data_IF_438145088633
#
_entry.id   IF_438145088633
#
_cell.length_a   1.000
_cell.length_b   1.000
_cell.length_c   1.000
_cell.angle_alpha   90.00
_cell.angle_beta   90.00
_cell.angle_gamma   90.00
#
_symmetry.space_group_name_H-M   'P 1'
#
loop_
_entity.id
_entity.type
_entity.pdbx_description
1 polymer ?
#
# COMPACT_ATOMS: atom_id res chain seq x y z
N UNK A 1 -6.37 -5.96 -17.47
CA UNK A 1 -5.90 -7.52 -16.54
C UNK A 1 -6.06 -7.10 -15.13
N UNK A 2 -6.32 -7.99 -14.25
CA UNK A 2 -6.19 -7.96 -12.49
C UNK A 2 -5.38 -8.58 -12.05
N UNK A 3 -4.31 -8.20 -11.24
CA UNK A 3 -3.87 -9.63 -10.25
C UNK A 3 -3.50 -8.65 -8.92
N UNK A 4 -2.82 -9.57 -8.07
CA UNK A 4 -2.73 -9.23 -6.88
C UNK A 4 -2.25 -10.60 -6.43
N UNK A 5 -1.39 -10.42 -5.03
CA UNK A 5 -0.48 -11.68 -4.35
C UNK A 5 0.84 -12.01 -4.80
N UNK A 6 1.39 -10.78 -5.40
CA UNK A 6 2.50 -10.71 -6.09
C UNK A 6 3.37 -10.83 -5.55
N UNK A 7 3.69 -12.30 -5.36
CA UNK A 7 4.93 -12.26 -3.97
C UNK A 7 4.58 -13.58 -3.36
N UNK A 8 5.60 -13.57 -2.16
CA UNK A 8 5.45 -14.34 -0.70
C UNK A 8 5.14 -14.37 0.77
N UNK A 9 4.20 -14.64 1.57
CA UNK A 9 4.23 -14.61 2.59
C UNK A 9 6.04 -15.34 3.95
N UNK A 10 6.22 -14.96 4.59
CA UNK A 10 7.23 -15.45 5.50
C UNK A 10 6.87 -16.89 5.35
N UNK A 11 8.07 -18.20 5.66
CA UNK A 11 7.90 -19.29 5.99
C UNK A 11 7.65 -20.23 4.27
N UNK A 12 6.95 -19.30 3.38
CA UNK A 12 6.44 -20.09 2.08
C UNK A 12 8.60 -20.51 1.18
N UNK A 13 8.29 -21.59 1.20
CA UNK A 13 9.39 -22.57 0.53
C UNK A 13 9.53 -22.00 -0.41
N UNK A 14 10.91 -21.59 -1.19
CA UNK A 14 10.80 -20.97 -2.40
C UNK A 14 12.01 -21.70 -3.31
N UNK A 15 12.96 -22.54 -2.66
CA UNK A 15 13.78 -23.68 -3.04
C UNK A 15 13.14 -24.25 -4.63
N UNK A 16 12.29 -24.23 -5.20
CA UNK A 16 11.65 -25.05 -6.48
C UNK A 16 10.78 -23.83 -7.03
N UNK A 17 11.16 -22.13 -6.34
CA UNK A 17 10.18 -21.74 -7.40
C UNK A 17 11.16 -21.02 -8.67
N UNK A 18 10.23 -21.35 -10.08
CA UNK A 18 10.96 -21.03 -11.31
C UNK A 18 10.43 -19.23 -11.92
N UNK A 19 10.76 -18.19 -10.48
CA UNK A 19 10.30 -16.88 -11.15
C UNK A 19 8.74 -16.90 -11.01
N UNK A 20 8.57 -15.39 -11.39
CA UNK A 20 7.50 -14.82 -11.26
C UNK A 20 6.34 -15.37 -12.89
N UNK A 21 6.65 -16.92 -13.43
CA UNK A 21 6.18 -17.41 -14.06
C UNK A 21 4.74 -17.11 -14.79
N UNK A 22 3.58 -16.70 -14.32
CA UNK A 22 2.58 -16.14 -14.51
C UNK A 22 2.80 -15.22 -15.36
N UNK A 23 3.81 -14.06 -15.27
CA UNK A 23 3.90 -12.75 -16.24
C UNK A 23 4.34 -13.11 -17.55
N UNK A 24 4.73 -14.55 -17.78
CA UNK A 24 4.76 -14.94 -19.04
C UNK A 24 3.35 -14.95 -19.60
N UNK A 25 2.53 -15.50 -19.13
CA UNK A 25 1.11 -15.43 -19.71
C UNK A 25 0.58 -14.33 -19.67
N UNK A 26 0.68 -13.02 -18.92
CA UNK A 26 0.26 -12.17 -18.97
C UNK A 26 0.85 -11.67 -20.56
N UNK A 27 2.01 -11.55 -20.73
CA UNK A 27 2.98 -10.97 -22.21
C UNK A 27 2.25 -11.83 -23.09
N UNK A 28 2.36 -13.08 -23.11
CA UNK A 28 1.70 -13.46 -23.68
C UNK A 28 0.25 -13.66 -24.58
N UNK A 29 -0.52 -12.64 -23.57
CA UNK A 29 -1.88 -12.59 -24.00
C UNK A 29 -2.15 -10.73 -24.52
N UNK A 30 -1.00 -10.01 -24.21
CA UNK A 30 -0.88 -8.93 -24.21
C UNK A 30 -0.18 -8.82 -25.59
N UNK A 31 0.89 -9.50 -26.10
CA UNK A 31 1.05 -9.79 -27.60
C UNK A 31 -0.29 -9.90 -28.66
N UNK A 32 -0.91 -11.12 -28.34
CA UNK A 32 -1.76 -11.50 -29.42
C UNK A 32 -3.39 -10.16 -29.06
N UNK A 33 -3.65 -9.72 -27.85
CA UNK A 33 -4.34 -8.47 -27.64
C UNK A 33 -3.85 -7.72 -26.76
N UNK A 34 -3.86 -6.79 -26.95
CA UNK A 34 -3.16 -5.68 -26.19
C UNK A 34 -4.16 -5.19 -24.60
N UNK A 35 -3.88 -5.37 -23.49
CA UNK A 35 -4.01 -5.06 -22.05
C UNK A 35 -4.12 -3.36 -22.32
N UNK A 36 -4.84 -2.43 -22.22
CA UNK A 36 -5.17 -1.20 -21.87
C UNK A 36 -4.55 -0.63 -20.68
N UNK A 37 -4.74 -1.37 -19.39
CA UNK A 37 -4.67 -1.50 -18.62
C UNK A 37 -4.46 -2.61 -17.46
N UNK A 38 -3.59 -2.67 -16.61
CA UNK A 38 -3.01 -3.49 -15.23
C UNK A 38 -3.96 -3.13 -14.08
N UNK A 39 -4.77 -3.72 -13.19
CA UNK A 39 -5.55 -3.30 -12.30
C UNK A 39 -4.96 -4.15 -10.97
N UNK A 40 -3.60 -3.39 -10.38
CA UNK A 40 -3.80 -4.32 -8.58
C UNK A 40 -4.50 -3.79 -7.86
N UNK A 41 -4.62 -4.99 -7.22
CA UNK A 41 -5.62 -5.00 -5.88
C UNK A 41 -4.74 -5.05 -4.46
N UNK A 42 -4.05 -4.78 -4.15
CA UNK A 42 -2.99 -5.43 -3.33
C UNK A 42 -2.08 -5.68 -3.58
N UNK A 43 -1.06 -5.98 -2.59
CA UNK A 43 -0.58 -7.33 -2.62
C UNK A 43 0.52 -6.94 -4.08
N UNK A 44 0.73 -5.95 -4.70
CA UNK A 44 1.84 -6.06 -5.45
C UNK A 44 3.52 -6.39 -5.02
N UNK A 45 3.75 -6.52 -3.88
CA UNK A 45 5.18 -6.72 -3.29
C UNK A 45 4.46 -7.33 -2.14
N UNK A 46 5.61 -8.32 -1.34
CA UNK A 46 5.40 -8.56 -0.12
C UNK A 46 6.86 -7.86 0.91
N UNK A 47 6.55 -6.88 1.85
CA UNK A 47 7.71 -7.06 2.81
C UNK A 47 7.95 -7.39 4.54
N UNK A 48 7.05 -8.41 4.32
CA UNK A 48 7.19 -9.13 5.28
C UNK A 48 8.22 -9.50 5.79
N UNK A 49 9.26 -9.85 5.08
CA UNK A 49 10.29 -10.42 5.21
C UNK A 49 11.06 -9.23 6.77
N UNK A 50 10.94 -7.83 6.29
CA UNK A 50 11.32 -7.13 7.14
C UNK A 50 11.53 -7.18 8.90
N UNK A 51 10.48 -7.87 9.58
CA UNK A 51 10.38 -8.82 10.58
C UNK A 51 11.40 -10.38 10.70
N UNK A 52 11.76 -10.69 9.75
CA UNK A 52 12.37 -12.00 9.78
C UNK A 52 14.16 -11.76 8.92
N UNK A 53 14.33 -10.80 8.40
CA UNK A 53 15.43 -10.98 7.88
C UNK A 53 15.64 -9.70 7.45
N UNK A 54 14.91 -9.34 7.98
CA UNK A 54 15.23 -7.46 8.39
C UNK A 54 15.27 -6.83 9.27
N UNK A 55 15.49 -5.26 9.66
CA UNK A 55 15.93 -4.41 10.43
C UNK A 55 15.01 -4.83 11.72
N UNK A 56 14.00 -5.39 11.51
CA UNK A 56 12.86 -5.49 12.59
C UNK A 56 13.02 -6.84 13.36
N UNK A 57 13.98 -8.17 12.87
CA UNK A 57 14.26 -8.76 13.69
C UNK A 57 14.61 -8.42 15.26
N UNK A 58 15.12 -7.49 15.59
CA UNK A 58 15.57 -8.15 16.78
C UNK A 58 14.35 -7.15 17.72
N UNK A 59 13.43 -6.51 17.11
CA UNK A 59 11.88 -5.90 17.96
C UNK A 59 11.39 -6.97 17.61
N UNK A 60 10.88 -7.82 17.04
CA UNK A 60 9.93 -9.02 16.73
C UNK A 60 10.08 -9.97 18.14
N UNK A 61 11.58 -10.30 17.69
CA UNK A 61 12.19 -10.96 19.38
C UNK A 61 12.29 -10.83 20.49
N UNK A 62 11.63 -9.59 20.87
CA UNK A 62 11.52 -8.75 22.10
C UNK A 62 10.17 -9.55 22.69
N UNK A 63 10.54 -10.67 23.78
CA UNK A 63 9.61 -11.24 24.57
C UNK A 63 8.48 -11.39 25.16
N UNK A 64 9.12 -9.72 25.84
CA UNK A 64 8.13 -8.59 26.66
C UNK A 64 7.11 -7.77 26.01
N UNK A 65 5.86 -7.83 25.99
CA UNK A 65 4.92 -7.27 25.33
C UNK A 65 4.97 -5.87 25.20
N UNK A 66 5.28 -5.39 26.37
CA UNK A 66 5.26 -4.05 27.16
C UNK A 66 6.40 -3.38 26.70
N UNK A 67 7.63 -4.10 26.70
CA UNK A 67 8.48 -3.42 26.50
C UNK A 67 8.65 -3.33 24.42
N UNK A 68 8.51 -4.30 23.82
CA UNK A 68 8.32 -4.34 22.46
C UNK A 68 7.20 -3.38 21.64
N UNK A 69 6.73 -2.94 22.60
CA UNK A 69 5.29 -1.82 22.23
C UNK A 69 6.26 -0.65 22.77
N UNK A 70 6.89 -0.31 23.47
CA UNK A 70 7.71 0.86 24.05
C UNK A 70 9.18 1.13 23.22
N UNK A 71 9.00 0.19 22.39
CA UNK A 71 10.31 0.17 21.80
C UNK A 71 10.23 1.36 20.61
N UNK A 72 11.37 2.21 20.66
CA UNK A 72 11.72 3.69 20.07
C UNK A 72 11.46 3.40 18.68
N UNK A 73 11.53 3.92 16.95
CA UNK A 73 11.91 4.47 16.18
C UNK A 73 12.81 5.07 15.70
N UNK A 74 14.17 5.45 16.09
CA UNK A 74 14.86 6.13 15.30
C UNK A 74 14.50 6.66 14.37
N UNK A 75 15.90 7.55 14.07
CA UNK A 75 16.08 8.01 12.27
C UNK A 75 17.26 6.61 12.23
N UNK A 76 17.73 5.94 12.57
CA UNK A 76 19.11 4.92 12.19
C UNK A 76 18.25 3.18 11.74
N UNK A 77 16.92 3.45 13.03
CA UNK A 77 16.04 2.02 12.47
C UNK A 77 15.25 2.69 11.32
N UNK A 78 14.48 3.68 11.02
CA UNK A 78 13.74 4.00 9.95
C UNK A 78 15.40 3.95 8.77
N UNK A 79 16.26 3.90 8.84
CA UNK A 79 16.70 4.12 7.56
C UNK A 79 16.98 2.66 7.07
N UNK A 80 17.59 2.08 8.08
CA UNK A 80 17.34 0.43 7.67
C UNK A 80 16.68 -0.22 7.29
N UNK A 81 14.90 0.26 7.43
CA UNK A 81 13.98 0.02 7.48
C UNK A 81 13.84 0.13 5.31
N UNK A 82 14.05 1.73 5.31
CA UNK A 82 13.88 2.62 4.41
C UNK A 82 14.66 1.82 2.59
N UNK A 83 15.88 1.22 3.24
CA UNK A 83 17.28 0.63 2.52
C UNK A 83 16.65 -0.91 2.29
N UNK A 84 15.72 -1.15 3.35
CA UNK A 84 15.10 -2.44 3.20
C UNK A 84 14.14 -2.18 2.15
N UNK A 85 13.36 -1.58 2.58
CA UNK A 85 12.29 -1.54 1.26
C UNK A 85 12.11 -1.01 0.05
N UNK A 86 13.43 0.07 -0.13
CA UNK A 86 13.82 0.39 -1.27
C UNK A 86 14.21 -0.55 -2.10
N UNK A 87 15.20 -1.60 -1.67
CA UNK A 87 15.74 -2.81 -1.96
C UNK A 87 14.87 -4.07 -2.27
N UNK A 88 14.15 -4.19 -1.70
CA UNK A 88 12.85 -5.27 -1.86
C UNK A 88 11.87 -4.51 -3.28
N UNK A 89 11.69 -3.32 -3.41
CA UNK A 89 11.15 -2.75 -4.00
C UNK A 89 11.70 -2.91 -5.66
N UNK A 90 13.25 -2.72 -5.71
CA UNK A 90 13.92 -2.39 -6.83
C UNK A 90 14.31 -3.72 -7.29
N UNK A 91 14.38 -4.95 -6.20
CA UNK A 91 14.52 -6.34 -6.66
C UNK A 91 13.46 -6.74 -7.52
N UNK A 92 12.17 -6.52 -7.01
CA UNK A 92 10.85 -7.23 -7.05
C UNK A 92 10.38 -6.45 -8.75
N UNK A 93 10.42 -5.49 -8.73
CA UNK A 93 9.82 -4.59 -9.95
C UNK A 93 10.84 -4.76 -10.90
N UNK A 94 12.41 -4.72 -10.41
CA UNK A 94 13.41 -5.60 -11.92
C UNK A 94 13.23 -6.94 -12.25
N UNK A 95 12.47 -7.80 -11.19
CA UNK A 95 12.38 -8.98 -12.14
C UNK A 95 11.18 -9.16 -13.27
N UNK A 96 12.28 -10.21 -14.13
CA UNK A 96 11.75 -11.00 -15.49
C UNK A 96 10.77 -11.95 -14.81
N UNK A 97 9.59 -11.87 -15.73
CA UNK A 97 9.04 -11.21 -17.00
C UNK A 97 8.11 -9.89 -16.25
N UNK A 98 8.06 -9.61 -15.11
CA UNK A 98 6.89 -8.88 -14.33
C UNK A 98 7.35 -6.99 -14.94
N UNK A 99 8.73 -7.48 -14.79
CA UNK A 99 9.72 -5.66 -15.17
C UNK A 99 9.15 -5.61 -16.53
N UNK A 100 9.05 -6.99 -17.60
CA UNK A 100 8.84 -6.66 -19.33
C UNK A 100 7.01 -5.38 -19.17
N UNK A 101 6.60 -6.19 -18.83
CA UNK A 101 4.80 -5.85 -18.07
C UNK A 101 4.84 -4.81 -17.87
N UNK A 102 5.36 -4.23 -16.42
CA UNK A 102 5.38 -2.73 -16.21
C UNK A 102 6.04 -1.97 -16.84
N UNK A 103 7.15 -2.57 -18.00
CA UNK A 103 7.23 -1.45 -18.75
C UNK A 103 6.86 -1.48 -19.59
N UNK A 104 5.60 -1.94 -20.28
CA UNK A 104 4.75 -1.61 -21.63
C UNK A 104 3.27 -1.23 -20.83
N UNK A 105 2.96 -2.05 -19.99
CA UNK A 105 1.40 -1.85 -19.90
C UNK A 105 1.16 -0.95 -18.40
N UNK A 106 0.31 0.08 -18.74
CA UNK A 106 -0.15 1.67 -17.68
C UNK A 106 -0.98 0.81 -16.42
N UNK A 107 -0.67 0.99 -15.27
CA UNK A 107 -0.94 0.27 -14.55
C UNK A 107 -1.88 1.32 -13.37
N UNK A 108 -3.00 0.48 -12.28
CA UNK A 108 -3.45 1.79 -11.20
C UNK A 108 -3.83 0.10 -10.35
N UNK A 109 -3.08 0.64 -8.84
CA UNK A 109 -2.94 0.35 -7.78
C UNK A 109 -3.52 0.81 -6.70
N UNK A 110 -3.90 0.05 -6.08
CA UNK A 110 -4.16 0.11 -4.54
C UNK A 110 -3.31 -0.62 -3.95
N UNK A 111 -3.13 -0.51 -2.90
CA UNK A 111 -2.39 -1.17 -1.74
C UNK A 111 -3.01 -1.75 -0.63
N UNK A 112 -2.87 -3.19 -0.50
CA UNK A 112 -2.82 -4.14 1.02
C UNK A 112 -2.14 -4.26 2.32
N UNK A 113 -1.94 -5.29 3.10
CA UNK A 113 -1.05 -4.99 3.88
C UNK A 113 0.01 -5.73 3.72
N UNK A 114 0.68 -6.67 3.13
CA UNK A 114 1.81 -7.30 2.36
C UNK A 114 2.57 -6.19 1.19
N UNK A 115 1.67 -4.97 1.20
CA UNK A 115 3.06 -3.52 0.81
C UNK A 115 3.20 -3.17 1.84
N UNK A 116 2.98 -3.34 2.91
CA UNK A 116 3.16 -2.72 4.32
C UNK A 116 4.15 -3.76 5.52
N UNK A 117 3.34 -4.62 5.92
CA UNK A 117 3.60 -5.78 7.16
C UNK A 117 2.27 -6.68 6.60
N UNK A 118 2.58 -7.64 6.49
CA UNK A 118 1.15 -8.61 7.29
C UNK A 118 0.67 -8.21 8.39
N UNK A 119 -0.65 -8.25 8.35
CA UNK A 119 -1.84 -7.77 9.20
C UNK A 119 -2.33 -6.32 9.21
N UNK A 120 -1.18 -5.55 8.57
CA UNK A 120 -1.27 -4.22 9.21
C UNK A 120 -2.50 -3.23 9.30
N UNK A 121 -2.68 -2.48 10.21
CA UNK A 121 -4.26 -1.99 10.66
C UNK A 121 -5.63 -3.25 11.38
N UNK A 122 -5.32 -4.71 11.16
CA UNK A 122 -5.75 -5.75 11.97
C UNK A 122 -5.35 -5.82 13.68
N UNK A 123 -3.83 -5.41 14.17
CA UNK A 123 -4.29 -5.82 15.29
C UNK A 123 -4.66 -4.71 16.04
N UNK A 124 -4.21 -4.83 17.55
CA UNK A 124 -4.75 -4.12 18.68
C UNK A 124 -4.51 -2.38 18.48
N UNK A 125 -5.64 -1.73 18.53
CA UNK A 125 -4.92 -0.06 18.54
C UNK A 125 -3.92 0.17 19.44
N UNK A 126 -3.60 -0.22 20.36
CA UNK A 126 -2.56 0.00 21.31
C UNK A 126 -1.47 -0.23 21.33
N UNK A 127 -1.07 -1.84 20.17
CA UNK A 127 0.06 -2.27 19.83
C UNK A 127 -0.10 -1.93 18.10
N UNK A 128 -0.43 -0.88 17.53
CA UNK A 128 -0.20 -0.51 16.23
C UNK A 128 -0.03 1.03 16.41
N UNK A 129 -0.55 1.49 17.67
CA UNK A 129 0.14 2.83 17.94
C UNK A 129 1.57 3.01 18.02
N UNK A 130 2.24 1.95 18.35
CA UNK A 130 3.96 1.91 18.78
C UNK A 130 4.83 2.52 17.84
N UNK A 131 5.46 2.84 18.10
CA UNK A 131 6.32 3.75 17.12
C UNK A 131 6.99 3.06 15.70
N UNK A 132 7.40 1.49 15.87
CA UNK A 132 7.28 0.82 15.32
C UNK A 132 7.12 0.85 14.06
N UNK A 133 4.85 0.26 14.20
CA UNK A 133 4.01 0.45 13.52
C UNK A 133 4.00 1.86 12.29
N UNK A 134 3.96 2.66 13.50
CA UNK A 134 4.14 4.32 12.92
C UNK A 134 5.36 4.44 12.10
N UNK A 135 6.74 4.28 12.14
CA UNK A 135 7.63 4.26 11.56
C UNK A 135 7.50 3.25 10.21
N UNK A 136 7.02 1.72 10.25
CA UNK A 136 7.13 0.99 8.90
C UNK A 136 5.91 1.75 8.18
N UNK A 137 4.70 2.21 8.75
CA UNK A 137 3.46 2.95 8.20
C UNK A 137 4.10 3.58 6.95
N UNK A 138 4.67 4.22 7.76
CA UNK A 138 5.33 5.63 6.88
C UNK A 138 6.51 5.25 5.81
N UNK A 139 7.19 4.71 6.00
CA UNK A 139 8.43 3.93 5.15
C UNK A 139 7.60 3.44 4.16
N UNK A 140 6.76 2.48 4.13
CA UNK A 140 5.90 1.82 3.10
C UNK A 140 5.19 2.05 2.34
N UNK A 141 4.07 3.88 2.27
CA UNK A 141 3.44 4.70 2.05
C UNK A 141 4.35 5.28 1.35
N UNK A 142 5.73 5.68 1.61
CA UNK A 142 6.98 6.09 0.80
C UNK A 142 6.93 5.26 -0.15
N UNK A 143 7.13 4.20 -0.51
CA UNK A 143 7.47 3.08 -2.07
C UNK A 143 6.66 2.95 -2.10
N UNK A 144 5.15 2.50 -1.87
CA UNK A 144 3.51 3.10 -2.16
C UNK A 144 3.64 3.64 -3.50
N UNK A 145 4.05 5.18 -3.00
CA UNK A 145 4.07 6.33 -3.87
C UNK A 145 4.65 6.53 -4.82
N UNK A 146 5.95 6.00 -4.61
CA UNK A 146 7.09 5.63 -6.03
C UNK A 146 7.21 5.02 -6.73
N UNK A 147 6.64 3.80 -6.54
CA UNK A 147 6.91 2.62 -7.65
C UNK A 147 5.47 2.16 -8.15
N UNK A 148 4.60 2.43 -7.06
CA UNK A 148 2.78 1.63 -7.49
C UNK A 148 2.09 2.83 -8.11
N UNK A 149 1.90 4.16 -7.59
CA UNK A 149 1.24 5.46 -7.86
C UNK A 149 2.14 6.68 -8.75
N UNK A 150 3.51 6.14 -8.68
CA UNK A 150 4.60 7.09 -9.61
C UNK A 150 4.28 8.85 -9.32
N UNK A 151 4.15 8.79 -7.86
CA UNK A 151 4.48 10.19 -7.51
C UNK A 151 5.10 11.13 -6.15
N UNK A 152 5.34 12.18 -6.25
CA UNK A 152 6.06 12.65 -5.11
C UNK A 152 5.39 11.89 -3.37
N UNK A 153 6.27 11.31 -2.51
CA UNK A 153 5.92 10.89 -1.65
C UNK A 153 6.06 11.81 -0.37
N UNK A 154 5.93 11.79 1.02
CA UNK A 154 5.58 12.63 1.35
C UNK A 154 7.30 13.20 2.00
N UNK A 155 7.39 14.72 2.45
CA UNK A 155 9.20 14.78 2.65
C UNK A 155 9.38 14.40 3.89
N UNK A 156 8.57 13.33 5.01
CA UNK A 156 9.67 12.76 5.95
C UNK A 156 8.42 12.12 6.01
N UNK A 157 9.52 10.78 6.93
CA UNK A 157 8.24 9.62 7.52
C UNK A 157 8.75 9.55 9.24
N UNK A 158 7.79 9.06 10.06
CA UNK A 158 7.66 8.99 11.12
C UNK A 158 9.24 8.57 11.59
N UNK A 159 9.64 9.28 12.93
CA UNK A 159 10.70 9.01 13.56
C UNK A 159 10.29 8.98 15.63
N UNK A 160 11.39 8.66 16.38
CA UNK A 160 11.01 8.85 17.72
C UNK A 160 12.01 9.72 17.77
N UNK A 161 13.29 10.55 17.62
CA UNK A 161 14.01 11.19 17.98
C UNK A 161 14.21 13.02 16.88
N UNK A 162 13.13 12.43 16.50
CA UNK A 162 12.55 13.78 15.83
C UNK A 162 11.79 14.67 16.74
N UNK A 163 11.59 16.03 16.70
CA UNK A 163 9.85 16.68 17.27
C UNK A 163 9.83 17.61 16.19
N UNK A 164 10.23 17.60 14.93
CA UNK A 164 9.80 18.52 13.97
C UNK A 164 8.54 17.83 13.12
N UNK A 165 7.76 18.33 12.96
CA UNK A 165 6.94 17.81 11.60
C UNK A 165 7.62 17.49 10.07
N UNK A 166 8.15 18.36 10.10
CA UNK A 166 9.39 17.51 8.70
C UNK A 166 10.92 17.40 9.10
N UNK A 167 11.33 16.18 9.35
CA UNK A 167 12.61 15.59 9.77
C UNK A 167 13.66 16.28 8.84
N UNK A 168 14.58 16.79 9.27
CA UNK A 168 15.21 17.92 8.39
C UNK A 168 16.80 17.09 7.96
N UNK A 169 16.70 15.88 8.53
CA UNK A 169 17.96 14.91 8.44
C UNK A 169 17.16 13.72 7.38
N UNK A 170 15.96 13.45 7.12
CA UNK A 170 15.66 13.23 5.62
C UNK A 170 15.54 13.98 4.78
N UNK A 171 15.66 15.38 4.46
CA UNK A 171 15.87 16.50 3.32
C UNK A 171 17.20 16.73 3.18
N UNK A 172 18.21 15.95 3.63
CA UNK A 172 19.64 15.71 3.59
C UNK A 172 20.21 15.15 2.15
N UNK A 173 20.83 15.91 1.30
CA UNK A 173 20.94 15.21 -0.02
C UNK A 173 19.38 14.49 -1.18
N UNK A 174 18.31 15.21 -0.68
CA UNK A 174 17.18 15.00 -1.16
C UNK A 174 16.57 15.38 -1.35
N UNK A 175 16.15 15.28 -2.94
CA UNK A 175 14.70 16.14 -3.37
C UNK A 175 13.75 15.76 -3.69
N UNK A 176 13.28 16.84 -2.66
CA UNK A 176 11.55 16.90 -2.48
C UNK A 176 10.62 17.44 -3.44
N UNK A 177 10.22 16.68 -4.11
CA UNK A 177 8.87 17.39 -5.03
C UNK A 177 7.82 17.30 -4.03
N UNK A 178 7.64 18.64 -3.99
CA UNK A 178 6.43 19.75 -3.13
C UNK A 178 5.25 19.44 -4.04
N UNK A 179 4.27 18.85 -4.62
CA UNK A 179 3.06 19.10 -5.39
C UNK A 179 1.87 19.58 -4.54
N UNK A 180 2.11 20.86 -4.28
CA UNK A 180 0.65 21.85 -3.67
C UNK A 180 -0.98 21.54 -3.99
N UNK A 181 -0.97 21.08 -5.55
CA UNK A 181 -2.61 20.23 -6.09
C UNK A 181 -2.28 19.07 -6.31
N UNK A 182 -2.89 17.97 -5.70
CA UNK A 182 -2.82 16.75 -5.71
C UNK A 182 -3.54 16.23 -6.93
N UNK A 183 -3.21 15.05 -7.53
CA UNK A 183 -3.65 15.16 -8.70
C UNK A 183 -5.42 14.84 -8.67
N UNK A 184 -6.14 15.26 -9.63
CA UNK A 184 -7.75 15.60 -8.96
C UNK A 184 -8.64 14.03 -9.40
N UNK A 185 -7.60 13.08 -10.19
CA UNK A 185 -7.68 11.50 -9.94
C UNK A 185 -8.26 10.50 -8.37
N UNK A 186 -7.28 11.65 -7.38
CA UNK A 186 -7.30 11.09 -5.74
C UNK A 186 -8.37 11.27 -5.24
N UNK A 187 -8.74 10.65 -4.61
CA UNK A 187 -10.12 11.37 -3.42
C UNK A 187 -9.72 11.14 -2.00
N UNK A 188 -8.84 12.09 -1.86
CA UNK A 188 -7.88 12.40 -0.71
C UNK A 188 -8.82 12.75 0.48
N UNK A 189 -8.41 11.40 2.03
CA UNK A 189 -9.36 11.75 3.54
C UNK A 189 -8.69 13.29 3.27
N UNK A 190 -9.26 13.78 4.60
CA UNK A 190 -9.77 14.61 5.30
C UNK A 190 -8.45 14.45 5.96
N UNK A 191 -8.44 13.88 6.68
CA UNK A 191 -7.71 13.22 8.05
C UNK A 191 -6.71 12.38 7.66
N UNK A 192 -5.58 12.60 8.53
CA UNK A 192 -4.29 11.74 8.65
C UNK A 192 -5.02 10.10 9.02
N UNK A 193 -4.57 9.02 8.67
CA UNK A 193 -4.45 8.22 8.93
C UNK A 193 -4.11 7.73 10.78
N UNK A 194 -4.75 6.55 11.60
CA UNK A 194 -4.65 6.46 12.71
C UNK A 194 -2.78 6.08 13.30
N UNK A 195 -2.69 5.26 11.95
CA UNK A 195 -0.63 4.41 12.19
C UNK A 195 -0.43 5.27 10.95
N UNK A 196 -0.89 5.55 10.13
CA UNK A 196 -0.32 5.54 8.81
C UNK A 196 -0.03 7.75 8.83
N UNK A 197 0.46 8.63 9.14
CA UNK A 197 0.72 9.97 9.62
C UNK A 197 0.09 10.96 7.71
N UNK A 198 -0.32 10.27 7.00
CA UNK A 198 -0.53 10.31 5.58
C UNK A 198 -2.21 10.19 5.79
N UNK A 199 -2.99 10.93 4.94
CA UNK A 199 -4.23 10.87 4.43
C UNK A 199 -4.24 10.21 3.41
N UNK A 200 -5.48 9.22 3.46
CA UNK A 200 -5.62 8.30 2.04
C UNK A 200 -6.16 8.58 0.95
N UNK A 201 -5.45 7.66 -0.30
CA UNK A 201 -5.63 7.91 -1.40
C UNK A 201 -6.29 7.19 -2.12
N UNK A 202 -7.92 7.26 -2.34
CA UNK A 202 -8.58 6.48 -2.79
C UNK A 202 -8.52 7.02 -4.39
N UNK A 203 -8.97 6.24 -5.57
CA UNK A 203 -9.03 6.36 -6.82
C UNK A 203 -10.36 6.56 -7.10
N UNK A 204 -10.73 7.57 -7.86
CA UNK A 204 -11.24 7.71 -9.40
C UNK A 204 -10.93 7.36 -10.81
N UNK A 205 -11.21 6.79 -11.60
CA UNK A 205 -10.39 6.87 -13.47
C UNK A 205 -11.76 6.44 -14.38
N UNK A 206 -11.62 6.96 -15.41
CA UNK A 206 -12.17 6.76 -16.37
C UNK A 206 -11.44 5.29 -17.16
N UNK A 207 -12.10 4.33 -17.37
CA UNK A 207 -11.10 2.98 -18.25
C UNK A 207 -12.33 3.40 -19.60
N UNK A 208 -12.00 4.54 -20.46
CA UNK A 208 -12.90 5.07 -21.51
C UNK A 208 -13.73 5.19 -21.55
N UNK A 209 -14.40 5.04 -22.22
CA UNK A 209 -16.16 6.20 -22.23
C UNK A 209 -17.03 5.33 -21.32
N UNK A 210 -17.45 4.12 -20.99
CA UNK A 210 -18.51 3.48 -20.30
C UNK A 210 -18.20 3.02 -18.86
N UNK A 211 -16.93 3.12 -19.11
CA UNK A 211 -16.63 2.19 -17.29
C UNK A 211 -15.85 3.16 -16.60
N UNK A 212 -16.65 3.49 -15.54
CA UNK A 212 -15.24 4.02 -14.58
C UNK A 212 -14.97 2.90 -12.95
N UNK A 213 -13.91 3.59 -12.70
CA UNK A 213 -13.16 2.58 -11.60
C UNK A 213 -13.18 3.34 -10.70
N UNK A 214 -13.30 2.77 -9.27
CA UNK A 214 -13.36 3.08 -8.04
C UNK A 214 -12.27 2.19 -7.50
N UNK A 215 -11.26 2.86 -6.52
CA UNK A 215 -9.66 2.03 -6.25
C UNK A 215 -10.43 2.81 -4.59
N UNK A 216 -10.45 1.77 -3.43
CA UNK A 216 -10.30 2.06 -2.67
C UNK A 216 -9.29 1.78 -1.39
N UNK A 217 -8.77 3.09 -1.25
CA UNK A 217 -7.42 3.05 -0.06
C UNK A 217 -7.52 2.33 1.00
N UNK A 218 -7.75 1.16 1.79
CA UNK A 218 -8.37 0.26 2.49
C UNK A 218 -7.53 0.17 3.84
N UNK A 219 -6.18 0.73 3.37
CA UNK A 219 -5.18 0.74 4.64
C UNK A 219 -4.70 1.83 5.47
N UNK A 220 -4.96 3.00 4.71
CA UNK A 220 -4.08 4.15 5.35
C UNK A 220 -5.03 4.69 6.65
N UNK A 221 -6.46 3.98 6.51
CA UNK A 221 -7.54 4.77 7.95
C UNK A 221 -7.79 3.62 8.39
N UNK A 222 -6.95 2.58 8.35
CA UNK A 222 -7.50 1.11 8.74
C UNK A 222 -7.45 0.66 10.52
N UNK A 223 -7.92 0.35 11.18
CA UNK A 223 -8.19 0.07 12.40
C UNK A 223 -9.03 -1.55 12.43
N UNK A 224 -8.78 -2.11 13.43
CA UNK A 224 -9.81 -3.70 13.58
C UNK A 224 -11.04 -3.51 13.66
N UNK A 225 -11.64 -2.53 13.79
CA UNK A 225 -13.25 -1.75 14.20
C UNK A 225 -13.52 -1.42 12.63
N UNK A 226 -12.75 -0.68 11.95
CA UNK A 226 -12.63 0.34 10.82
C UNK A 226 -12.19 0.50 9.86
N UNK A 227 -12.45 0.50 8.31
CA UNK A 227 -11.66 0.07 7.12
C UNK A 227 -11.46 1.85 7.14
N UNK A 228 -12.40 2.73 6.61
CA UNK A 228 -12.13 4.04 6.25
C UNK A 228 -13.07 4.99 7.06
N UNK A 229 -12.64 6.34 7.66
CA UNK A 229 -13.47 6.86 8.57
C UNK A 229 -14.56 7.23 7.51
N UNK A 230 -15.79 7.51 8.33
CA UNK A 230 -17.25 7.93 7.87
C UNK A 230 -17.25 9.00 6.57
N UNK A 231 -16.54 10.28 6.73
CA UNK A 231 -16.19 11.42 6.02
C UNK A 231 -15.58 10.93 4.58
N UNK A 232 -14.76 9.51 5.06
CA UNK A 232 -13.84 9.80 3.43
C UNK A 232 -14.79 8.51 2.38
N UNK A 233 -16.06 8.06 3.18
CA UNK A 233 -17.38 7.11 2.61
C UNK A 233 -17.83 8.54 2.08
N UNK A 234 -17.88 9.55 2.72
CA UNK A 234 -18.87 11.05 1.80
C UNK A 234 -18.10 11.20 1.06
N UNK A 235 -16.85 11.12 0.93
CA UNK A 235 -16.56 12.05 -0.22
C UNK A 235 -16.28 10.98 -1.08
N UNK A 236 -16.28 9.64 -1.34
CA UNK A 236 -15.83 8.48 -2.23
C UNK A 236 -17.51 8.51 -3.25
N UNK A 237 -18.48 8.65 -2.14
CA UNK A 237 -19.82 8.36 -2.50
C UNK A 237 -20.55 10.11 -3.11
N UNK A 238 -19.81 10.92 -2.97
CA UNK A 238 -19.74 12.18 -3.24
C UNK A 238 -18.92 12.18 -4.82
N UNK A 239 -18.03 11.92 -4.74
CA UNK A 239 -17.42 11.84 -6.31
C UNK A 239 -18.21 10.77 -7.12
N UNK A 240 -18.26 9.86 -6.81
CA UNK A 240 -19.21 9.00 -7.85
C UNK A 240 -20.36 9.16 -8.17
N UNK A 241 -21.20 9.82 -7.27
CA UNK A 241 -22.97 10.27 -7.19
C UNK A 241 -22.56 11.95 -8.55
N UNK A 242 -21.42 12.23 -8.18
CA UNK A 242 -21.09 13.60 -9.25
C UNK A 242 -20.67 12.89 -10.79
N UNK A 243 -19.60 11.93 -10.92
CA UNK A 243 -19.25 11.67 -12.06
C UNK A 243 -20.18 10.90 -12.86
N UNK A 244 -21.09 10.22 -12.08
CA UNK A 244 -22.20 9.96 -12.90
C UNK A 244 -23.24 10.43 -13.20
N UNK A 245 -23.45 11.17 -12.56
CA UNK A 245 -24.46 12.25 -12.72
C UNK A 245 -24.36 13.28 -14.36
N UNK A 246 -22.53 13.50 -14.15
CA UNK A 246 -22.28 14.61 -15.21
C UNK A 246 -22.09 13.21 -16.17
N UNK A 247 -22.02 12.07 -16.33
CA UNK A 247 -22.01 11.00 -17.54
C UNK A 247 -23.15 11.11 -18.13
N UNK A 248 -24.16 11.60 -17.84
CA UNK A 248 -25.10 11.59 -18.27
C UNK A 248 -25.74 9.91 -18.89
N UNK A 249 -25.55 9.07 -18.08
CA UNK A 249 -25.79 7.91 -18.56
C UNK A 249 -24.51 7.27 -19.60
N UNK A 250 -23.68 8.10 -19.84
CA UNK A 250 -22.84 7.41 -20.52
C UNK A 250 -22.05 6.32 -19.76
N UNK A 251 -21.70 6.59 -18.73
CA UNK A 251 -20.91 5.31 -17.88
C UNK A 251 -21.79 4.02 -17.91
N UNK A 252 -21.62 3.00 -18.08
CA UNK A 252 -22.10 1.59 -17.96
C UNK A 252 -21.81 0.56 -17.26
N UNK A 253 -20.89 0.80 -17.07
CA UNK A 253 -20.14 -0.08 -15.84
C UNK A 253 -19.21 0.61 -14.96
N UNK A 254 -19.76 0.18 -13.55
CA UNK A 254 -18.13 0.62 -12.65
C UNK A 254 -18.23 -0.51 -11.57
N UNK A 255 -16.61 -0.45 -12.01
CA UNK A 255 -15.19 -1.34 -11.16
C UNK A 255 -15.34 -0.71 -9.60
N UNK A 256 -15.71 -1.17 -8.90
CA UNK A 256 -15.04 -0.99 -7.45
C UNK A 256 -13.98 -2.14 -6.84
N UNK A 257 -13.09 -1.57 -6.06
CA UNK A 257 -12.00 -2.27 -6.11
C UNK A 257 -11.67 -2.43 -4.39
N UNK A 258 -11.51 -2.88 -3.51
CA UNK A 258 -11.16 -3.12 -2.54
C UNK A 258 -9.92 -4.19 -2.04
N UNK A 259 -9.01 -4.01 -1.44
CA UNK A 259 -7.86 -4.03 -0.99
C UNK A 259 -8.42 -5.65 0.24
N UNK A 260 -9.40 -5.19 1.12
CA UNK A 260 -9.82 -5.86 2.31
C UNK A 260 -11.60 -6.87 1.81
N UNK A 261 -11.15 -7.62 2.19
CA UNK A 261 -12.73 -8.49 1.69
C UNK A 261 -14.02 -7.75 2.56
N UNK A 262 -14.69 -7.29 1.75
CA UNK A 262 -16.53 -7.03 2.14
C UNK A 262 -17.17 -8.03 2.68
N UNK A 263 -16.83 -9.32 3.14
CA UNK A 263 -17.66 -10.34 3.47
C UNK A 263 -16.81 -11.77 3.58
N UNK A 264 -16.28 -11.18 4.97
CA UNK A 264 -15.25 -12.86 5.08
C UNK A 264 -16.24 -13.27 6.22
N UNK A 265 -16.11 -14.50 6.52
CA UNK A 265 -16.81 -15.45 7.23
C UNK A 265 -16.12 -14.81 8.81
N UNK A 266 -16.76 -14.26 9.46
CA UNK A 266 -15.77 -14.63 11.20
C UNK A 266 -15.70 -16.19 11.49
N UNK A 267 -14.61 -16.43 11.10
CA UNK A 267 -14.11 -17.98 11.85
C UNK A 267 -13.83 -17.57 13.62
N UNK A 268 -14.35 -16.74 14.02
CA UNK A 268 -14.57 -17.03 15.50
C UNK A 268 -14.20 -17.99 16.37
N UNK A 269 -13.91 -19.39 15.87
CA UNK A 269 -13.79 -20.64 16.39
C UNK A 269 -12.15 -21.07 16.04
N UNK A 270 -11.37 -20.20 15.08
CA UNK A 270 -9.74 -20.30 14.88
C UNK A 270 -8.96 -18.91 16.07
N UNK A 271 -10.01 -18.09 15.97
CA UNK A 271 -9.20 -16.68 16.59
C UNK A 271 -8.96 -17.20 18.42
N UNK A 272 -9.65 -17.78 18.56
CA UNK A 272 -9.50 -18.24 20.44
C UNK A 272 -9.36 -19.88 20.44
N UNK A 273 -7.71 -20.45 19.51
CA UNK A 273 -7.22 -21.61 19.95
C UNK A 273 -5.90 -21.17 19.97
#
# INVERSE_FOLDING_TARGET
MFHSCNGFSVGTDTDSWAGPALWNDVLRVHEKRAFHVMIGGGDQIYNDGIRVDGPLNAWTNIKNPIKRQAHDFSDKLRTECDEFYYNNYVRWYNQEPFKTANGQIPQINIWDDHDIIDGFGSYTDHFMRCAVFRGIGGVAFKYYCLFQHHVAPPKSTFTTDSTEAIDPRQLVDTFVLDEPTPDPRWIMGKTPGPYVEEKSRSLYMRLGRRIAFAGIDARTERTRMQINYPETYDLIFQRLHQELSQANGEIKHLILLLGVPIAYPRLAWLENI
#
